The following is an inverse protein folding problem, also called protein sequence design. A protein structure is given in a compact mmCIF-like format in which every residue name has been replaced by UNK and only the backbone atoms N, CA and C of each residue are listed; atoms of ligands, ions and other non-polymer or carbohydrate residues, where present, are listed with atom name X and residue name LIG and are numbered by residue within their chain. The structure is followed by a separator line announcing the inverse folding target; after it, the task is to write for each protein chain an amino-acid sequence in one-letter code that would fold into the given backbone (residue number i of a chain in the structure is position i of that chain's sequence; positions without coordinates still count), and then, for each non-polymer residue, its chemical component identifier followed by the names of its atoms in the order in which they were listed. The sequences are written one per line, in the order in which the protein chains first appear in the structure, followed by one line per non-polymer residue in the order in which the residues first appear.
data_IF_706670366216
#
_entry.id   IF_706670366216
#
_cell.length_a   1.000
_cell.length_b   1.000
_cell.length_c   1.000
_cell.angle_alpha   90.00
_cell.angle_beta   90.00
_cell.angle_gamma   90.00
#
_symmetry.space_group_name_H-M   'P 1'
#
loop_
_entity.id
_entity.type
_entity.pdbx_description
1 polymer ?
#
# COMPACT_ATOMS: atom_id res chain seq x y z
N UNK A 1 12.58 -0.10 -1.82
CA UNK A 1 12.42 -1.53 -1.39
C UNK A 1 11.56 -1.97 -0.24
N UNK A 2 10.75 -2.43 0.64
CA UNK A 2 10.22 -2.65 1.45
C UNK A 2 10.22 -1.70 2.92
N UNK A 3 10.19 -0.42 2.85
CA UNK A 3 9.88 0.29 3.82
C UNK A 3 10.84 0.22 5.11
N UNK A 4 11.95 -0.80 5.32
CA UNK A 4 12.69 -0.57 6.36
C UNK A 4 12.26 -2.02 6.75
N UNK A 5 11.00 -2.85 6.64
CA UNK A 5 10.81 -4.44 7.06
C UNK A 5 11.84 -5.31 6.73
N UNK A 6 12.55 -5.28 5.63
CA UNK A 6 13.31 -6.63 5.52
C UNK A 6 14.84 -6.15 6.04
N UNK A 7 15.39 -7.00 7.04
CA UNK A 7 16.59 -6.95 8.18
C UNK A 7 17.26 -7.59 6.90
N UNK A 8 18.22 -6.71 6.22
CA UNK A 8 19.79 -7.02 5.57
C UNK A 8 20.46 -7.93 6.64
N UNK A 9 20.19 -9.04 6.70
CA UNK A 9 20.91 -10.32 7.48
C UNK A 9 22.74 -10.23 6.76
N UNK A 10 23.61 -9.81 7.11
CA UNK A 10 24.87 -9.48 7.31
C UNK A 10 25.01 -11.34 6.62
N UNK A 11 25.20 -11.31 5.25
CA UNK A 11 25.46 -12.55 4.12
C UNK A 11 25.44 -11.52 3.03
N UNK A 12 25.68 -12.30 1.76
CA UNK A 12 25.78 -12.18 0.53
C UNK A 12 24.85 -11.95 -0.26
N UNK A 13 23.81 -12.15 0.48
CA UNK A 13 22.24 -12.53 -0.28
C UNK A 13 21.69 -10.96 -0.66
N UNK A 14 21.17 -10.89 -2.36
CA UNK A 14 20.53 -9.72 -2.46
C UNK A 14 19.41 -9.26 -1.66
N UNK A 15 19.21 -8.05 -1.74
CA UNK A 15 17.67 -8.21 -0.99
C UNK A 15 16.48 -8.50 -1.75
N UNK A 16 16.78 -8.58 -2.54
CA UNK A 16 15.02 -8.88 -3.97
C UNK A 16 15.16 -10.50 -3.65
N UNK A 17 16.46 -11.43 -2.90
CA UNK A 17 16.26 -12.70 -2.55
C UNK A 17 15.38 -12.37 -1.11
N UNK A 18 16.03 -11.68 -0.30
CA UNK A 18 15.41 -11.59 0.48
C UNK A 18 14.14 -11.71 1.10
N UNK A 19 13.59 -10.71 0.25
CA UNK A 19 12.20 -9.92 -0.13
C UNK A 19 11.29 -11.13 -0.28
N UNK A 20 11.90 -12.39 -1.39
CA UNK A 20 11.55 -13.59 -1.82
C UNK A 20 10.95 -14.66 -0.80
N UNK A 21 12.30 -14.90 0.23
CA UNK A 21 12.09 -15.81 0.79
C UNK A 21 10.78 -15.12 2.04
N UNK A 22 10.71 -13.98 2.71
CA UNK A 22 9.82 -13.49 3.06
C UNK A 22 8.44 -13.59 2.15
N UNK A 23 8.00 -13.17 0.87
CA UNK A 23 6.58 -13.04 0.15
C UNK A 23 6.75 -15.15 0.19
N UNK A 24 7.52 -15.73 0.17
CA UNK A 24 7.27 -17.31 0.32
C UNK A 24 6.19 -17.78 1.21
N UNK A 25 7.20 -16.92 2.45
CA UNK A 25 6.55 -17.76 3.46
C UNK A 25 5.19 -17.08 3.41
N UNK A 26 4.44 -16.14 3.47
CA UNK A 26 3.20 -15.89 2.61
C UNK A 26 2.38 -17.12 1.86
N UNK A 27 2.89 -17.57 0.91
CA UNK A 27 2.02 -18.43 0.33
C UNK A 27 2.16 -19.86 0.72
N UNK A 28 3.06 -20.01 1.57
CA UNK A 28 3.62 -21.25 2.42
C UNK A 28 2.18 -21.42 3.62
N UNK A 29 1.80 -20.30 4.34
CA UNK A 29 0.56 -20.20 4.74
C UNK A 29 -0.55 -19.75 4.15
N UNK A 30 -0.18 -19.77 3.16
CA UNK A 30 -1.48 -19.42 2.35
C UNK A 30 -2.47 -18.35 3.02
N UNK A 31 -1.30 -17.05 3.24
CA UNK A 31 -1.76 -16.29 3.44
C UNK A 31 -2.08 -15.13 1.96
N UNK A 32 -1.59 -15.33 0.88
CA UNK A 32 -1.54 -14.95 -0.43
C UNK A 32 -1.32 -15.94 -1.06
N UNK A 33 -2.48 -16.19 -2.73
CA UNK A 33 -2.28 -16.78 -4.10
C UNK A 33 -1.68 -16.55 -4.40
N UNK A 34 -1.31 -17.21 -5.14
CA UNK A 34 -0.65 -17.49 -6.51
C UNK A 34 -1.85 -17.68 -7.59
N UNK A 35 -2.22 -16.89 -8.58
CA UNK A 35 -3.28 -16.88 -9.05
C UNK A 35 -3.02 -17.36 -11.00
N UNK A 36 -3.45 -17.89 -11.62
CA UNK A 36 -2.76 -18.32 -12.77
C UNK A 36 -3.57 -17.16 -13.76
N UNK A 37 -2.49 -16.50 -14.34
CA UNK A 37 -2.57 -15.18 -15.44
C UNK A 37 -1.93 -15.86 -16.54
N UNK A 38 -2.46 -15.02 -17.81
CA UNK A 38 -1.96 -15.14 -19.15
C UNK A 38 -0.35 -14.65 -19.40
N UNK A 39 -0.12 -13.48 -18.70
CA UNK A 39 0.68 -12.78 -19.19
C UNK A 39 1.49 -12.21 -17.13
N UNK A 40 2.75 -13.08 -17.48
CA UNK A 40 2.99 -12.66 -15.89
C UNK A 40 2.73 -13.51 -14.56
N UNK A 41 3.03 -12.84 -13.42
CA UNK A 41 3.06 -13.84 -12.28
C UNK A 41 1.73 -12.56 -11.52
N UNK A 42 0.20 -13.23 -10.66
CA UNK A 42 -0.75 -12.39 -10.31
C UNK A 42 -0.96 -13.48 -9.16
N UNK A 43 -0.80 -12.40 -8.09
CA UNK A 43 -1.47 -12.86 -6.78
C UNK A 43 -2.14 -11.88 -5.99
N UNK A 44 -2.64 -12.72 -4.94
CA UNK A 44 -4.29 -12.04 -4.64
C UNK A 44 -3.87 -12.49 -2.91
N UNK A 45 -4.54 -11.45 -1.99
CA UNK A 45 -4.43 -11.90 -0.93
C UNK A 45 -6.57 -11.96 -0.34
N UNK A 46 -6.65 -13.23 0.39
CA UNK A 46 -8.26 -13.22 0.49
C UNK A 46 -8.52 -12.13 2.02
N UNK A 47 -9.87 -12.03 1.50
CA UNK A 47 -10.36 -10.95 1.77
C UNK A 47 -10.39 -10.72 3.34
N UNK A 48 -10.20 -11.91 3.82
CA UNK A 48 -9.99 -12.11 5.39
C UNK A 48 -9.07 -11.80 5.83
N UNK A 49 -8.07 -11.69 4.99
CA UNK A 49 -6.63 -11.63 5.62
C UNK A 49 -6.31 -10.00 5.22
N UNK A 50 -6.95 -9.50 4.30
CA UNK A 50 -7.23 -7.99 4.05
C UNK A 50 -8.09 -7.46 5.31
N UNK A 51 -8.91 -7.95 5.35
CA UNK A 51 -9.86 -7.35 6.37
C UNK A 51 -9.39 -7.50 8.02
N UNK A 52 -8.20 -8.63 8.73
CA UNK A 52 -7.29 -8.81 9.83
C UNK A 52 -6.56 -7.51 9.52
N UNK A 53 -5.50 -7.25 8.50
CA UNK A 53 -4.72 -6.26 8.24
C UNK A 53 -4.94 -4.85 8.32
N UNK A 54 -6.22 -4.76 7.99
CA UNK A 54 -6.94 -3.39 8.47
C UNK A 54 -6.97 -3.41 9.83
N UNK A 55 -7.99 -4.61 10.43
CA UNK A 55 -8.04 -4.63 11.39
C UNK A 55 -7.22 -4.21 12.63
N UNK A 56 -5.97 -4.59 12.20
CA UNK A 56 -4.41 -4.65 12.94
C UNK A 56 -3.87 -3.13 12.87
N UNK A 57 -3.84 -3.07 11.34
CA UNK A 57 -3.32 -1.36 11.15
C UNK A 57 -3.54 -0.22 12.01
N UNK A 58 -5.59 -0.49 12.54
CA UNK A 58 -5.49 0.32 13.26
C UNK A 58 -5.82 1.25 12.62
N UNK A 59 -5.48 2.87 13.30
CA UNK A 59 -5.41 4.14 12.97
C UNK A 59 -4.47 4.67 12.31
N UNK A 60 -3.20 3.61 12.07
CA UNK A 60 -2.09 4.03 11.51
C UNK A 60 -2.23 4.36 10.05
N UNK A 61 -2.72 3.40 9.44
CA UNK A 61 -3.28 3.38 8.40
C UNK A 61 -4.82 3.86 7.52
N UNK A 62 -4.62 4.92 6.61
CA UNK A 62 -5.99 5.10 6.15
C UNK A 62 -6.22 5.24 4.50
N UNK A 63 -7.25 4.50 4.19
CA UNK A 63 -7.93 5.05 2.69
C UNK A 63 -9.14 5.98 2.43
N UNK A 64 -8.44 6.77 1.82
CA UNK A 64 -9.26 8.13 1.45
C UNK A 64 -9.95 8.05 0.33
N UNK A 65 -11.12 7.94 0.49
CA UNK A 65 -12.16 7.93 -0.79
C UNK A 65 -12.40 9.58 -1.60
N UNK A 66 -12.46 10.23 -0.18
CA UNK A 66 -13.16 11.86 -0.74
C UNK A 66 -14.05 12.37 0.86
N UNK A 67 -14.07 13.61 1.29
CA UNK A 67 -15.18 13.93 1.81
C UNK A 67 -15.00 13.54 3.53
N UNK A 68 -13.95 13.25 3.98
CA UNK A 68 -13.79 12.72 5.55
C UNK A 68 -12.45 13.26 6.06
N UNK A 69 -12.39 14.27 7.33
CA UNK A 69 -11.59 14.51 8.24
C UNK A 69 -10.32 13.00 8.51
N UNK A 70 -9.29 13.62 8.01
CA UNK A 70 -8.17 12.83 8.68
C UNK A 70 -8.09 12.57 10.22
N UNK A 71 -7.80 10.95 10.78
CA UNK A 71 -7.13 10.87 12.24
C UNK A 71 -6.60 11.68 12.09
N UNK A 72 -5.72 12.04 13.50
CA UNK A 72 -4.60 13.33 13.94
C UNK A 72 -3.46 12.35 14.16
N UNK A 73 -3.68 10.94 14.10
CA UNK A 73 -2.49 9.74 14.18
C UNK A 73 -2.39 8.84 13.18
N UNK A 74 -2.67 9.29 11.98
CA UNK A 74 -2.83 8.75 10.49
C UNK A 74 -0.99 8.92 10.30
N UNK A 75 -0.31 7.27 9.62
CA UNK A 75 0.83 7.78 9.52
C UNK A 75 0.77 7.24 7.84
N UNK A 76 0.32 6.71 7.83
CA UNK A 76 0.51 6.07 5.54
C UNK A 76 -1.62 6.22 5.47
N UNK A 77 -1.54 7.03 4.65
CA UNK A 77 -2.43 7.67 3.53
C UNK A 77 -2.44 6.96 2.56
N UNK A 78 -3.07 6.11 1.90
CA UNK A 78 -3.28 5.52 0.71
C UNK A 78 -4.59 6.51 0.12
N UNK A 79 -4.78 6.90 -1.14
CA UNK A 79 -6.23 7.39 -1.70
C UNK A 79 -6.36 6.88 -3.03
N UNK A 80 -7.64 7.01 -3.83
CA UNK A 80 -8.29 7.16 -4.86
C UNK A 80 -7.90 8.21 -6.05
N UNK A 81 -6.98 8.00 -6.64
CA UNK A 81 -6.45 8.93 -7.81
C UNK A 81 -7.98 9.35 -8.64
N UNK A 82 -8.00 10.73 -8.77
CA UNK A 82 -9.72 11.04 -10.02
C UNK A 82 -8.65 11.93 -10.68
N UNK A 83 -9.14 11.92 -12.19
CA UNK A 83 -8.61 12.67 -12.81
C UNK A 83 -8.83 14.44 -12.13
N UNK A 84 -8.08 15.06 -12.64
CA UNK A 84 -7.96 16.58 -11.62
C UNK A 84 -8.52 16.66 -10.62
N UNK A 85 -7.60 16.19 -9.75
CA UNK A 85 -8.17 16.29 -8.09
C UNK A 85 -6.95 16.01 -7.14
N UNK A 86 -6.42 17.58 -6.97
CA UNK A 86 -5.02 17.44 -6.71
C UNK A 86 -4.76 18.68 -5.04
N UNK A 87 -5.77 19.64 -5.14
CA UNK A 87 -5.25 20.71 -4.17
C UNK A 87 -6.76 20.61 -2.91
N UNK A 88 -8.09 20.85 -3.28
CA UNK A 88 -9.14 21.50 -2.38
C UNK A 88 -9.15 20.14 -1.70
N UNK A 89 -9.70 18.63 -2.29
CA UNK A 89 -9.52 17.67 -1.72
C UNK A 89 -8.75 17.14 -0.44
N UNK A 90 -7.12 17.47 -0.66
CA UNK A 90 -5.96 17.46 0.71
C UNK A 90 -5.71 18.46 1.74
N UNK A 91 -6.43 19.20 1.54
CA UNK A 91 -6.28 20.35 2.42
C UNK A 91 -6.08 19.99 3.86
N UNK A 92 -6.79 18.96 4.59
CA UNK A 92 -7.01 18.35 5.88
C UNK A 92 -5.76 17.64 5.91
N UNK A 93 -4.60 17.81 5.13
CA UNK A 93 -3.20 16.58 5.39
C UNK A 93 -2.16 17.47 6.05
N UNK A 94 -2.52 18.99 5.95
CA UNK A 94 -1.68 20.07 6.88
C UNK A 94 -2.07 19.89 8.04
N UNK A 95 -3.00 19.15 9.34
CA UNK A 95 -3.02 18.78 10.48
C UNK A 95 -2.93 17.08 10.83
N UNK A 96 -2.38 16.44 9.88
CA UNK A 96 -1.44 15.65 9.83
C UNK A 96 -0.01 15.95 10.18
N UNK A 97 0.00 15.42 11.86
CA UNK A 97 1.55 15.44 12.23
C UNK A 97 1.89 14.19 11.90
N UNK A 98 1.68 13.27 11.68
CA UNK A 98 2.15 11.80 11.79
C UNK A 98 2.71 10.80 10.74
N UNK A 99 2.30 12.16 9.28
CA UNK A 99 2.11 11.43 8.01
C UNK A 99 3.09 11.17 7.53
N UNK A 100 4.06 9.25 7.02
CA UNK A 100 4.93 9.00 6.82
C UNK A 100 4.67 8.56 5.20
N UNK A 101 3.76 8.14 4.72
CA UNK A 101 3.34 7.94 3.60
C UNK A 101 2.47 8.49 2.95
N UNK A 102 2.53 8.85 1.87
CA UNK A 102 1.15 9.57 0.71
C UNK A 102 1.28 8.45 -0.61
N UNK A 103 0.02 7.87 -0.97
CA UNK A 103 0.39 6.79 -1.58
C UNK A 103 -1.07 6.61 -2.65
N UNK A 104 -0.85 7.12 -4.13
CA UNK A 104 -2.09 6.99 -4.84
C UNK A 104 -1.89 5.65 -4.89
N UNK A 105 -3.43 4.89 -5.19
CA UNK A 105 -3.90 3.85 -5.29
C UNK A 105 -4.51 3.86 -6.74
N UNK A 106 -3.63 3.25 -8.26
CA UNK A 106 -4.10 3.35 -9.35
C UNK A 106 -5.47 2.33 -9.45
N UNK A 107 -6.24 2.66 -10.14
CA UNK A 107 -7.18 1.74 -10.97
C UNK A 107 -6.62 1.37 -12.25
N UNK A 108 -5.88 0.15 -12.45
CA UNK A 108 -5.49 -0.02 -14.02
C UNK A 108 -6.45 -0.33 -14.76
N UNK A 109 -7.16 0.85 -15.08
CA UNK A 109 -7.97 1.28 -16.50
C UNK A 109 -7.41 2.52 -17.09
N UNK A 110 -6.33 2.58 -17.99
CA UNK A 110 -6.55 3.69 -18.90
C UNK A 110 -6.18 4.62 -18.99
N UNK A 111 -5.93 5.44 -17.84
CA UNK A 111 -6.16 7.06 -17.52
C UNK A 111 -4.94 7.42 -17.24
N UNK A 112 -4.30 8.44 -17.71
CA UNK A 112 -2.97 8.62 -17.68
C UNK A 112 -2.74 9.72 -16.56
N UNK A 113 -2.81 9.47 -15.07
CA UNK A 113 -2.59 11.12 -14.34
C UNK A 113 -1.08 11.01 -14.08
N UNK A 114 -1.44 12.43 -14.81
CA UNK A 114 -0.11 13.12 -14.37
C UNK A 114 -0.28 14.25 -13.51
N UNK A 115 0.97 14.08 -12.46
CA UNK A 115 1.34 15.04 -11.20
C UNK A 115 1.56 16.10 -12.37
N UNK A 116 0.43 17.62 -11.80
CA UNK A 116 1.41 18.89 -12.03
C UNK A 116 1.41 19.51 -10.98
N UNK A 117 2.86 19.71 -10.94
CA UNK A 117 3.55 20.29 -10.11
C UNK A 117 3.36 21.79 -9.58
#
# INVERSE_FOLDING_TARGET
MAEGFLQQVYNEKAMESAGDDCFNEFLSRSLIDKEKAEVGEKFRMHDLIYDLAKLVSGKSSCYFESGGQFPGSVSHLTFRTREFDVSRRFEGLYELNCLRTFLPRLLYSSQKCYLKH
#
